data_IF_589444339176
#
_entry.id   IF_589444339176
#
_cell.length_a   1.000
_cell.length_b   1.000
_cell.length_c   1.000
_cell.angle_alpha   90.00
_cell.angle_beta   90.00
_cell.angle_gamma   90.00
#
_symmetry.space_group_name_H-M   'P 1'
#
loop_
_entity.id
_entity.type
_entity.pdbx_description
1 polymer ?
#
# COMPACT_ATOMS: atom_id res chain seq x y z
N UNK A 1 53.04 19.94 -30.18
CA UNK A 1 52.92 18.40 -29.67
C UNK A 1 52.81 19.26 -28.16
N UNK A 2 51.50 19.01 -27.73
CA UNK A 2 50.92 19.17 -26.31
C UNK A 2 49.67 18.92 -26.20
N UNK A 3 49.46 17.73 -26.11
CA UNK A 3 48.47 16.05 -25.43
C UNK A 3 47.81 17.11 -24.40
N UNK A 4 46.23 17.51 -23.93
CA UNK A 4 45.15 17.84 -23.28
C UNK A 4 44.87 16.80 -22.70
N UNK A 5 44.50 17.13 -21.31
CA UNK A 5 44.02 16.31 -20.12
C UNK A 5 43.16 16.97 -19.38
N UNK A 6 42.31 17.00 -19.65
CA UNK A 6 40.76 17.52 -19.29
C UNK A 6 40.10 15.84 -18.04
N UNK A 7 40.56 16.41 -16.87
CA UNK A 7 39.52 15.27 -15.58
C UNK A 7 38.01 15.56 -16.39
N UNK A 8 38.33 13.60 -16.32
CA UNK A 8 37.11 12.73 -17.09
C UNK A 8 36.57 12.67 -15.02
N UNK A 9 35.63 13.17 -14.29
CA UNK A 9 34.87 12.79 -13.14
C UNK A 9 34.04 11.65 -14.01
N UNK A 10 34.16 10.86 -13.73
CA UNK A 10 33.22 10.04 -14.08
C UNK A 10 32.11 9.64 -13.23
N UNK A 11 31.05 10.28 -13.52
CA UNK A 11 29.65 9.87 -12.41
C UNK A 11 29.37 8.57 -12.73
N UNK A 12 29.33 7.91 -12.19
CA UNK A 12 29.07 6.55 -11.86
C UNK A 12 27.43 6.59 -12.28
N UNK A 13 27.15 6.11 -13.47
CA UNK A 13 25.59 5.86 -13.93
C UNK A 13 24.81 5.07 -12.87
N UNK A 14 23.33 5.75 -11.98
CA UNK A 14 22.82 4.76 -11.55
C UNK A 14 21.66 4.53 -12.46
N UNK A 15 21.88 3.51 -12.95
CA UNK A 15 21.07 2.80 -13.90
C UNK A 15 19.57 2.71 -13.27
N UNK A 16 18.61 3.36 -13.63
CA UNK A 16 17.12 3.37 -13.55
C UNK A 16 16.75 2.33 -13.09
N UNK A 17 16.47 2.07 -12.10
CA UNK A 17 15.86 0.90 -11.13
C UNK A 17 14.85 1.58 -10.72
N UNK A 18 13.51 1.10 -11.57
CA UNK A 18 12.24 1.61 -11.04
C UNK A 18 11.85 0.57 -10.56
N UNK A 19 11.76 1.35 -9.17
CA UNK A 19 10.76 0.38 -7.81
C UNK A 19 9.64 1.01 -7.42
N UNK A 20 8.65 0.08 -8.03
CA UNK A 20 7.22 0.50 -7.79
C UNK A 20 7.04 0.48 -6.09
N UNK A 21 7.16 1.40 -5.26
CA UNK A 21 6.56 1.05 -3.72
C UNK A 21 5.69 1.46 -3.83
N UNK A 22 4.29 0.38 -3.98
CA UNK A 22 3.25 0.68 -3.25
C UNK A 22 3.12 0.73 -1.60
N UNK A 23 2.82 1.85 -1.04
CA UNK A 23 2.83 2.31 0.03
C UNK A 23 1.39 2.52 0.17
N UNK A 24 0.88 1.56 0.84
CA UNK A 24 -0.77 2.08 1.43
C UNK A 24 -0.35 3.07 2.57
N UNK A 25 0.01 4.15 2.49
CA UNK A 25 0.55 5.38 3.42
C UNK A 25 -0.42 5.82 3.71
N UNK A 26 -1.80 4.71 4.34
CA UNK A 26 -2.34 5.05 5.22
C UNK A 26 -3.24 3.88 5.64
N UNK A 27 -2.50 2.97 6.46
CA UNK A 27 -3.10 1.88 7.56
C UNK A 27 -4.32 2.88 8.20
N UNK A 28 -5.33 3.15 8.09
CA UNK A 28 -6.18 3.23 8.50
C UNK A 28 -7.13 2.30 9.04
N UNK A 29 -6.20 1.42 9.91
CA UNK A 29 -7.22 0.21 10.43
C UNK A 29 -7.95 0.47 11.52
N UNK A 30 -9.16 1.39 10.99
CA UNK A 30 -10.25 1.55 11.14
C UNK A 30 -11.24 0.08 11.48
N UNK A 31 -10.69 -0.71 12.17
CA UNK A 31 -11.34 -1.94 12.73
C UNK A 31 -12.55 -1.41 13.71
N UNK A 32 -12.16 -0.66 14.35
CA UNK A 32 -12.97 -0.02 15.51
C UNK A 32 -14.30 0.43 14.58
N UNK A 33 -14.72 0.79 13.31
CA UNK A 33 -16.19 1.28 12.61
C UNK A 33 -16.86 0.24 12.10
N UNK A 34 -16.13 -1.08 11.07
CA UNK A 34 -17.06 -2.16 10.87
C UNK A 34 -17.33 -2.89 11.89
N UNK A 35 -16.12 -2.64 13.39
CA UNK A 35 -17.02 -3.68 14.68
C UNK A 35 -17.48 -2.77 15.40
N UNK A 36 -18.18 -1.54 15.04
CA UNK A 36 -18.87 -0.65 15.86
C UNK A 36 -20.48 -0.99 15.08
N UNK A 37 -20.32 -1.14 13.69
CA UNK A 37 -21.75 -1.23 12.69
C UNK A 37 -22.15 -2.58 13.23
N UNK A 38 -21.34 -3.88 13.23
CA UNK A 38 -21.74 -5.37 13.70
C UNK A 38 -21.81 -5.22 15.02
N UNK A 39 -21.65 -4.53 15.95
CA UNK A 39 -21.89 -4.67 17.46
C UNK A 39 -23.30 -4.17 17.55
N UNK A 40 -23.98 -3.42 16.95
CA UNK A 40 -25.32 -3.19 17.24
C UNK A 40 -26.38 -4.18 16.51
N UNK A 41 -25.53 -5.15 15.82
CA UNK A 41 -26.40 -6.56 15.37
C UNK A 41 -25.72 -7.80 16.91
N UNK A 42 -24.97 -7.07 17.50
CA UNK A 42 -24.76 -8.54 18.91
C UNK A 42 -23.67 -9.54 18.04
N UNK A 43 -23.03 -9.11 17.00
CA UNK A 43 -21.81 -9.60 15.93
C UNK A 43 -20.63 -8.90 16.43
N UNK A 44 -19.70 -9.90 16.71
CA UNK A 44 -18.35 -9.70 16.97
C UNK A 44 -17.21 -9.68 15.70
N UNK A 45 -16.15 -8.43 15.20
CA UNK A 45 -15.22 -8.57 13.83
C UNK A 45 -14.20 -9.52 14.76
N UNK A 46 -14.30 -11.04 14.40
CA UNK A 46 -13.19 -11.42 14.75
C UNK A 46 -11.86 -11.43 13.66
N UNK A 47 -10.79 -11.45 14.50
CA UNK A 47 -9.31 -11.38 13.73
C UNK A 47 -9.40 -11.88 12.84
N UNK A 48 -9.98 -13.35 12.37
CA UNK A 48 -10.58 -14.19 11.42
C UNK A 48 -11.06 -13.72 10.51
N UNK A 49 -11.80 -13.27 10.62
CA UNK A 49 -12.95 -11.86 9.48
C UNK A 49 -11.91 -11.23 9.04
N UNK A 50 -11.31 -10.06 9.87
CA UNK A 50 -10.60 -9.12 9.60
C UNK A 50 -9.19 -9.28 8.70
N UNK A 51 -8.81 -10.21 9.09
CA UNK A 51 -7.83 -10.88 7.88
C UNK A 51 -8.26 -11.13 7.02
N UNK A 52 -9.21 -11.85 6.89
CA UNK A 52 -9.29 -12.20 5.16
C UNK A 52 -10.27 -10.97 4.58
N UNK A 53 -10.91 -9.87 5.06
CA UNK A 53 -11.12 -8.86 4.69
C UNK A 53 -10.37 -8.06 4.01
N UNK A 54 -9.32 -7.76 4.56
CA UNK A 54 -8.40 -6.68 4.32
C UNK A 54 -7.95 -6.44 2.82
N UNK A 55 -7.77 -5.51 2.44
CA UNK A 55 -7.38 -5.91 0.84
C UNK A 55 -8.39 -6.09 -0.15
N UNK A 56 -9.61 -6.19 0.45
CA UNK A 56 -10.76 -6.21 -0.53
C UNK A 56 -11.23 -5.01 -0.95
N UNK A 57 -11.94 -5.32 -2.49
CA UNK A 57 -12.66 -3.76 -2.81
C UNK A 57 -14.02 -3.90 -1.59
N UNK A 58 -14.18 -2.48 -2.26
CA UNK A 58 -15.25 -2.07 -1.09
C UNK A 58 -17.02 -3.09 -0.81
N UNK A 59 -17.32 -3.45 -2.24
CA UNK A 59 -18.37 -4.46 -2.63
C UNK A 59 -17.49 -5.99 -1.95
N UNK A 60 -16.98 -6.43 -2.39
CA UNK A 60 -16.39 -7.84 -1.69
C UNK A 60 -16.00 -7.77 -0.57
N UNK A 61 -15.47 -6.30 0.58
CA UNK A 61 -15.76 -6.94 1.99
C UNK A 61 -17.11 -6.71 2.42
N UNK A 62 -18.04 -5.92 1.99
CA UNK A 62 -19.40 -5.89 2.16
C UNK A 62 -20.33 -7.12 2.31
N UNK A 63 -19.68 -7.94 1.03
CA UNK A 63 -20.70 -9.05 0.60
C UNK A 63 -19.71 -10.32 2.01
N UNK A 64 -18.84 -9.93 1.64
CA UNK A 64 -17.77 -11.01 2.72
C UNK A 64 -18.26 -10.72 4.63
N UNK A 65 -18.56 -9.63 4.83
CA UNK A 65 -18.95 -9.29 6.11
C UNK A 65 -20.39 -9.64 6.23
N UNK A 66 -21.50 -9.58 5.66
CA UNK A 66 -22.45 -9.88 5.75
C UNK A 66 -22.82 -11.52 5.84
N UNK A 67 -22.32 -11.80 4.49
CA UNK A 67 -22.35 -13.69 4.47
C UNK A 67 -21.93 -14.34 5.35
N UNK A 68 -20.38 -14.05 6.25
CA UNK A 68 -20.05 -14.34 7.75
C UNK A 68 -20.42 -14.30 8.92
N UNK A 69 -20.83 -12.79 8.79
CA UNK A 69 -21.75 -12.63 9.99
C UNK A 69 -23.37 -12.62 10.16
N UNK A 70 -24.05 -13.03 9.14
CA UNK A 70 -25.45 -12.91 8.56
C UNK A 70 -26.46 -12.24 9.50
N UNK A 71 -25.97 -10.77 9.67
CA UNK A 71 -26.35 -9.56 10.10
C UNK A 71 -27.41 -8.92 8.89
N UNK A 72 -28.88 -8.29 9.27
CA UNK A 72 -29.63 -7.99 8.09
C UNK A 72 -29.68 -6.39 7.65
N UNK A 73 -28.33 -6.65 7.02
CA UNK A 73 -27.93 -5.30 6.20
C UNK A 73 -28.18 -6.05 4.55
N UNK A 74 -28.02 -5.04 3.56
CA UNK A 74 -27.62 -5.47 2.26
C UNK A 74 -25.76 -5.05 2.29
N UNK A 75 -25.44 -5.74 1.16
CA UNK A 75 -23.88 -4.70 1.18
C UNK A 75 -24.01 -2.90 0.65
N UNK A 76 -24.77 -2.88 -0.32
CA UNK A 76 -25.18 -1.66 -0.09
C UNK A 76 -24.96 -0.61 1.09
N UNK A 77 -26.14 -1.01 2.03
CA UNK A 77 -26.46 -0.32 3.20
C UNK A 77 -24.93 -0.41 3.80
N UNK A 78 -24.55 -1.60 4.28
CA UNK A 78 -23.39 -1.44 5.27
C UNK A 78 -22.68 -0.29 4.57
N UNK A 79 -21.94 -0.55 3.09
CA UNK A 79 -21.78 0.67 2.54
C UNK A 79 -21.71 2.02 2.56
N UNK A 80 -22.51 2.11 2.62
CA UNK A 80 -23.30 3.49 2.56
C UNK A 80 -23.25 3.90 3.85
N UNK A 81 -23.00 3.27 5.06
CA UNK A 81 -23.05 3.94 6.35
C UNK A 81 -21.44 3.58 6.62
N UNK A 82 -20.66 2.81 6.14
CA UNK A 82 -19.05 2.55 6.46
C UNK A 82 -18.84 4.11 5.71
N UNK A 83 -18.85 4.49 4.47
CA UNK A 83 -18.60 5.54 3.50
C UNK A 83 -18.58 6.77 5.12
N UNK A 84 -20.31 7.02 5.95
CA UNK A 84 -20.00 8.09 6.57
C UNK A 84 -19.78 8.09 7.62
N UNK A 85 -18.96 7.01 8.58
CA UNK A 85 -17.92 6.70 9.40
C UNK A 85 -16.62 6.81 8.92
N UNK A 86 -16.48 6.95 7.56
CA UNK A 86 -15.24 6.82 7.30
C UNK A 86 -14.69 8.84 6.84
N UNK A 87 -15.73 8.67 6.56
CA UNK A 87 -15.83 10.84 6.25
C UNK A 87 -15.28 11.11 7.77
N UNK A 88 -16.10 10.88 9.01
CA UNK A 88 -15.56 11.40 9.69
C UNK A 88 -14.24 11.15 10.81
N UNK A 89 -13.48 9.92 10.31
CA UNK A 89 -12.47 9.45 10.86
C UNK A 89 -10.82 10.09 9.94
N UNK A 90 -11.19 9.43 8.44
CA UNK A 90 -9.97 9.51 7.68
C UNK A 90 -9.63 11.12 7.48
N UNK A 91 -9.92 11.75 7.69
CA UNK A 91 -9.48 13.19 8.10
C UNK A 91 -8.37 13.05 9.06
N UNK A 92 -8.41 12.17 10.05
CA UNK A 92 -7.61 12.52 11.48
C UNK A 92 -6.73 11.41 10.90
N UNK A 93 -6.46 10.81 9.85
CA UNK A 93 -5.04 9.25 9.72
C UNK A 93 -4.22 9.82 9.67
N UNK A 94 -3.36 9.05 9.90
CA UNK A 94 -1.80 9.16 10.04
C UNK A 94 -1.14 8.67 9.34
N UNK A 95 0.39 9.09 8.55
CA UNK A 95 0.92 7.88 8.00
C UNK A 95 1.57 6.64 9.02
N UNK A 96 2.05 5.58 8.69
CA UNK A 96 2.51 4.86 9.36
C UNK A 96 4.16 5.34 9.80
N UNK A 97 4.23 4.94 10.97
CA UNK A 97 5.82 4.99 11.41
C UNK A 97 6.60 4.72 10.11
N UNK A 98 7.33 5.03 9.98
CA UNK A 98 8.89 5.49 8.85
C UNK A 98 8.04 5.44 7.24
N UNK A 99 6.90 5.79 7.40
CA UNK A 99 6.12 5.81 5.72
C UNK A 99 6.37 7.55 5.17
N UNK A 100 6.96 8.52 5.76
CA UNK A 100 7.68 9.53 5.73
C UNK A 100 9.15 9.81 5.17
N UNK A 101 10.00 8.95 6.26
CA UNK A 101 11.13 8.64 5.79
C UNK A 101 11.27 8.14 4.77
N UNK A 102 10.81 6.49 4.23
CA UNK A 102 10.88 5.91 3.29
C UNK A 102 10.39 6.51 1.86
N UNK A 103 9.24 7.33 1.63
CA UNK A 103 8.72 8.07 1.17
C UNK A 103 10.01 9.49 0.26
N UNK A 104 10.22 9.89 1.73
CA UNK A 104 11.59 11.25 1.34
C UNK A 104 12.90 10.62 0.84
N UNK A 105 13.25 9.50 1.13
CA UNK A 105 14.38 8.83 1.00
C UNK A 105 14.40 8.41 -0.47
N UNK A 106 13.38 7.90 -0.62
CA UNK A 106 13.25 7.23 -2.49
C UNK A 106 13.55 8.42 -3.68
N UNK A 107 12.40 9.45 -3.38
CA UNK A 107 12.31 10.62 -3.93
C UNK A 107 13.90 11.20 -4.08
N UNK A 108 14.15 11.34 -2.89
CA UNK A 108 15.90 11.92 -2.69
C UNK A 108 16.52 10.94 -3.83
N UNK A 109 16.46 9.89 -3.70
CA UNK A 109 17.31 9.45 -4.88
C UNK A 109 16.84 9.06 -6.75
N UNK A 110 15.42 9.61 -6.87
CA UNK A 110 14.96 9.52 -8.16
C UNK A 110 14.24 8.26 -8.22
N UNK A 111 14.11 7.33 -7.22
CA UNK A 111 13.11 6.37 -7.31
C UNK A 111 11.59 6.63 -7.72
N UNK A 112 11.45 6.15 -8.77
CA UNK A 112 9.84 6.01 -9.05
C UNK A 112 8.61 5.42 -8.34
N UNK A 113 7.74 5.90 -7.74
CA UNK A 113 6.86 5.37 -7.13
C UNK A 113 5.46 5.79 -6.88
N UNK A 114 4.71 4.73 -6.58
CA UNK A 114 3.22 5.16 -6.80
C UNK A 114 2.44 4.43 -5.73
N UNK A 115 1.04 4.88 -6.13
CA UNK A 115 0.41 3.96 -5.03
C UNK A 115 -0.81 3.36 -5.29
N UNK A 116 -0.86 2.03 -5.19
CA UNK A 116 -2.13 0.99 -6.11
C UNK A 116 -2.72 0.65 -4.53
N UNK A 117 -4.16 1.23 -4.30
CA UNK A 117 -5.11 1.15 -3.19
C UNK A 117 -6.42 0.29 -3.90
N UNK A 118 -6.94 -0.11 -3.20
CA UNK A 118 -8.17 -1.24 -3.25
C UNK A 118 -9.74 0.11 -3.00
N UNK A 119 -9.16 0.91 -2.11
CA UNK A 119 -10.20 1.95 -2.44
C UNK A 119 -10.62 2.81 -3.48
N UNK A 120 -11.68 3.25 -3.31
CA UNK A 120 -12.26 4.22 -4.48
C UNK A 120 -11.52 5.22 -4.29
N UNK A 121 -11.35 6.20 -5.57
CA UNK A 121 -11.30 7.30 -5.69
C UNK A 121 -11.21 8.47 -4.88
N UNK A 122 -12.55 8.41 -4.44
CA UNK A 122 -13.33 9.42 -3.39
C UNK A 122 -12.38 9.17 -1.87
N UNK A 123 -12.78 8.00 -1.53
CA UNK A 123 -11.91 7.82 -0.16
C UNK A 123 -10.59 7.58 0.25
N UNK A 124 -9.94 7.70 -1.14
CA UNK A 124 -8.28 7.83 -1.34
C UNK A 124 -8.21 9.38 -1.14
N UNK A 125 -8.93 10.18 -1.63
CA UNK A 125 -8.62 11.64 -1.61
C UNK A 125 -8.91 12.04 0.11
N UNK A 126 -10.23 11.16 0.23
CA UNK A 126 -10.24 12.01 1.82
C UNK A 126 -9.31 11.93 2.88
N UNK A 127 -8.40 10.84 2.69
CA UNK A 127 -7.43 9.72 3.98
C UNK A 127 -6.48 10.53 3.20
N UNK A 128 -6.01 11.48 1.75
CA UNK A 128 -4.55 11.82 1.56
C UNK A 128 -4.69 13.73 1.81
N UNK A 129 -6.19 13.66 2.05
CA UNK A 129 -6.45 15.12 2.55
C UNK A 129 -5.54 15.94 3.20
N UNK A 130 -5.60 15.26 4.33
CA UNK A 130 -4.58 15.55 5.54
C UNK A 130 -3.15 15.11 5.46
N UNK A 131 -2.67 14.58 4.41
CA UNK A 131 -1.53 14.14 4.39
C UNK A 131 -0.34 14.33 2.97
N UNK A 132 -1.07 15.47 2.45
CA UNK A 132 -0.80 16.28 1.54
C UNK A 132 0.82 15.51 1.23
N UNK A 133 1.44 16.47 1.97
CA UNK A 133 3.15 16.57 2.11
C UNK A 133 3.86 14.97 1.58
N UNK A 134 2.80 13.89 1.62
CA UNK A 134 3.42 12.56 1.71
C UNK A 134 2.72 11.93 0.44
N UNK A 135 1.32 12.71 -0.04
CA UNK A 135 0.64 11.79 -1.16
C UNK A 135 1.17 12.92 -2.50
N UNK A 136 1.93 14.11 -2.12
CA UNK A 136 1.98 14.44 -3.33
C UNK A 136 3.40 14.45 -4.03
N UNK A 137 4.14 13.42 -3.17
CA UNK A 137 5.60 12.86 -3.64
C UNK A 137 5.20 12.00 -4.79
N UNK A 138 4.12 10.82 -4.54
CA UNK A 138 3.91 9.97 -5.70
C UNK A 138 3.72 10.36 -6.96
N UNK A 139 4.03 9.65 -7.77
CA UNK A 139 4.70 9.48 -9.32
C UNK A 139 2.72 9.53 -9.73
N UNK A 140 2.40 8.43 -9.33
CA UNK A 140 1.04 7.74 -10.17
C UNK A 140 -0.07 7.28 -8.86
N UNK A 141 -1.10 7.37 -9.00
CA UNK A 141 -2.33 6.87 -8.14
C UNK A 141 -3.02 5.65 -8.44
N UNK A 142 -3.53 5.05 -8.81
CA UNK A 142 -3.89 4.00 -9.16
C UNK A 142 -4.83 3.48 -7.61
N UNK A 143 -6.38 3.81 -7.93
CA UNK A 143 -7.57 3.08 -7.26
C UNK A 143 -8.24 2.01 -7.53
N UNK A 144 -8.95 1.20 -6.21
CA UNK A 144 -9.58 0.08 -7.05
C UNK A 144 -11.07 0.35 -7.80
N UNK A 145 -11.23 1.14 -8.06
CA UNK A 145 -12.57 1.79 -9.31
C UNK A 145 -11.70 2.58 -10.14
N UNK A 146 -10.74 2.20 -10.63
CA UNK A 146 -10.27 2.25 -11.93
C UNK A 146 -10.14 1.65 -12.80
N UNK A 147 -9.98 2.02 -14.39
CA UNK A 147 -11.06 1.26 -15.44
C UNK A 147 -10.17 0.50 -15.55
N UNK A 148 -8.99 0.30 -15.72
CA UNK A 148 -7.97 -1.03 -15.85
C UNK A 148 -8.00 -1.33 -14.89
N UNK A 149 -8.90 -1.88 -13.79
CA UNK A 149 -8.58 -2.89 -12.18
C UNK A 149 -9.97 -3.61 -13.04
N UNK A 150 -10.10 -4.46 -13.55
CA UNK A 150 -11.63 -5.21 -13.67
C UNK A 150 -11.35 -5.99 -12.18
N UNK A 151 -10.39 -6.82 -12.11
CA UNK A 151 -10.82 -7.94 -10.66
C UNK A 151 -10.16 -7.39 -9.36
N UNK A 152 -10.38 -7.20 -8.19
CA UNK A 152 -9.67 -6.83 -7.14
C UNK A 152 -8.53 -7.77 -6.85
N UNK A 153 -7.94 -7.55 -5.53
CA UNK A 153 -6.89 -8.22 -4.45
C UNK A 153 -7.64 -9.23 -4.44
N UNK A 154 -7.13 -10.45 -4.58
CA UNK A 154 -5.86 -11.06 -4.87
C UNK A 154 -5.42 -11.51 -6.62
N UNK A 155 -6.32 -10.48 -7.61
CA UNK A 155 -6.18 -10.64 -8.78
C UNK A 155 -5.07 -9.49 -9.15
N UNK A 156 -4.04 -9.47 -9.98
CA UNK A 156 -2.70 -8.41 -10.13
C UNK A 156 -2.91 -7.28 -11.02
N UNK A 157 -4.31 -6.90 -10.99
CA UNK A 157 -5.32 -5.98 -11.80
C UNK A 157 -4.25 -4.63 -11.62
N UNK A 158 -4.39 -4.68 -10.16
CA UNK A 158 -4.34 -3.45 -9.06
C UNK A 158 -2.78 -2.61 -9.72
N UNK A 159 -2.25 -3.81 -10.10
CA UNK A 159 -0.59 -3.62 -9.58
C UNK A 159 0.07 -3.79 -11.28
N UNK A 160 -0.58 -3.95 -11.98
CA UNK A 160 -0.53 -3.91 -13.44
C UNK A 160 -1.02 -2.74 -13.97
N UNK A 161 -1.94 -2.27 -13.68
CA UNK A 161 -2.86 -0.80 -13.70
C UNK A 161 -1.64 0.44 -13.28
N UNK A 162 -1.17 0.03 -12.06
CA UNK A 162 0.01 1.04 -11.32
C UNK A 162 1.48 1.13 -12.43
N UNK A 163 1.68 0.18 -12.37
CA UNK A 163 2.95 -0.13 -13.27
C UNK A 163 2.94 0.51 -14.85
N UNK A 164 1.57 0.20 -15.86
CA UNK A 164 1.35 1.17 -16.75
C UNK A 164 1.39 2.68 -16.81
N UNK A 165 0.69 3.17 -15.59
CA UNK A 165 0.83 4.25 -15.41
C UNK A 165 2.63 4.86 -15.32
N UNK A 166 3.05 3.89 -14.39
CA UNK A 166 4.50 4.17 -14.57
C UNK A 166 5.27 4.49 -15.77
N UNK A 167 5.20 4.13 -16.72
CA UNK A 167 5.57 3.44 -17.46
C UNK A 167 5.91 2.22 -18.28
N UNK A 168 5.13 1.33 -17.69
CA UNK A 168 5.25 -0.23 -17.60
C UNK A 168 7.05 -1.09 -17.33
N UNK A 169 7.53 -0.26 -16.25
CA UNK A 169 8.83 -1.16 -15.54
C UNK A 169 8.75 -2.44 -15.75
N UNK A 170 9.76 -3.15 -15.93
CA UNK A 170 9.77 -4.93 -15.54
C UNK A 170 9.54 -5.34 -14.21
N UNK A 171 8.33 -6.18 -14.34
CA UNK A 171 7.40 -6.45 -12.94
C UNK A 171 8.33 -6.92 -11.34
N UNK A 172 9.33 -7.84 -12.37
CA UNK A 172 10.36 -8.05 -11.42
C UNK A 172 11.34 -7.36 -11.02
N UNK A 173 11.67 -6.24 -10.89
CA UNK A 173 12.09 -4.98 -10.47
C UNK A 173 10.94 -4.34 -9.21
N UNK A 174 9.99 -4.45 -9.93
CA UNK A 174 9.00 -3.67 -8.58
C UNK A 174 8.91 -4.21 -7.37
N UNK A 175 8.53 -3.26 -6.34
CA UNK A 175 9.07 -3.76 -4.89
C UNK A 175 7.58 -3.17 -3.94
N UNK A 176 6.31 -4.26 -3.66
CA UNK A 176 4.91 -3.78 -3.18
C UNK A 176 5.56 -4.22 -1.46
N UNK A 177 4.77 -2.87 -1.04
CA UNK A 177 4.66 -2.88 0.16
C UNK A 177 3.54 -3.14 0.87
N UNK A 178 2.66 -4.60 1.29
CA UNK A 178 1.61 -4.84 1.78
C UNK A 178 1.71 -5.27 2.97
N UNK A 179 0.06 -4.96 3.99
CA UNK A 179 -0.33 -5.20 4.61
C UNK A 179 -1.41 -6.28 4.88
N UNK A 180 -1.89 -6.73 3.44
CA UNK A 180 -2.78 -8.09 3.42
C UNK A 180 -2.25 -9.01 2.75
N UNK A 181 -3.02 -10.00 3.10
CA UNK A 181 -2.84 -11.60 2.53
C UNK A 181 -3.16 -11.33 0.96
N UNK A 182 -4.05 -11.16 0.43
CA UNK A 182 -4.75 -10.46 -0.46
C UNK A 182 -3.62 -9.51 -1.56
N UNK A 183 -2.94 -8.72 -0.99
CA UNK A 183 -2.52 -7.60 -1.55
C UNK A 183 -1.25 -8.77 -1.95
N UNK A 184 -0.49 -9.29 -0.91
CA UNK A 184 0.45 -10.03 -0.75
C UNK A 184 0.73 -10.78 -2.47
N UNK A 185 -0.72 -11.92 -1.96
CA UNK A 185 -0.71 -12.75 -3.68
C UNK A 185 -0.96 -12.00 -4.81
N UNK A 186 -1.48 -10.62 -4.52
CA UNK A 186 -2.08 -10.00 -5.63
C UNK A 186 -0.58 -9.41 -6.50
N UNK A 187 0.24 -9.05 -5.49
CA UNK A 187 1.70 -8.79 -6.22
C UNK A 187 2.49 -9.65 -6.41
N UNK A 188 2.68 -10.72 -6.28
CA UNK A 188 2.94 -12.42 -6.43
C UNK A 188 2.12 -12.71 -7.92
N UNK A 189 1.02 -12.60 -7.86
CA UNK A 189 0.54 -12.85 -9.13
C UNK A 189 0.72 -12.04 -10.32
N UNK A 190 1.15 -10.60 -10.15
CA UNK A 190 2.18 -10.14 -11.16
C UNK A 190 3.24 -10.11 -11.53
N UNK A 191 4.11 -11.15 -10.72
CA UNK A 191 5.73 -11.07 -10.87
C UNK A 191 6.50 -10.15 -9.66
N UNK A 192 6.02 -9.86 -8.70
CA UNK A 192 6.87 -8.34 -8.35
C UNK A 192 7.46 -8.70 -6.60
N UNK A 193 8.32 -8.28 -6.13
CA UNK A 193 8.48 -8.77 -5.37
C UNK A 193 7.92 -8.00 -4.09
N UNK A 194 7.68 -8.41 -3.00
CA UNK A 194 6.79 -8.25 -1.75
C UNK A 194 7.24 -7.82 -0.74
N UNK A 195 7.42 -7.45 0.01
CA UNK A 195 8.14 -6.97 1.76
C UNK A 195 6.45 -6.30 2.59
N UNK A 196 6.32 -7.95 3.34
CA UNK A 196 4.65 -7.44 3.91
C UNK A 196 5.06 -6.28 5.08
N UNK A 197 4.13 -5.79 5.60
CA UNK A 197 4.45 -5.27 7.13
C UNK A 197 2.92 -6.36 7.56
N UNK A 198 3.16 -7.31 8.75
CA UNK A 198 2.17 -7.60 8.86
C UNK A 198 1.52 -6.94 10.25
N UNK A 199 0.55 -6.65 9.81
CA UNK A 199 -0.78 -6.00 11.23
C UNK A 199 -0.49 -7.48 11.87
N UNK A 200 -0.41 -7.38 13.12
CA UNK A 200 -0.14 -7.79 14.88
C UNK A 200 -1.35 -9.18 14.43
N UNK A 201 -2.19 -9.58 13.74
CA UNK A 201 -3.45 -10.64 14.02
C UNK A 201 -3.03 -11.83 12.69
N UNK A 202 -1.98 -12.11 12.13
CA UNK A 202 -1.48 -12.87 11.34
C UNK A 202 -0.97 -13.71 11.77
N UNK A 203 -1.57 -14.76 12.44
CA UNK A 203 -0.76 -16.16 12.85
C UNK A 203 -0.45 -16.83 11.76
N UNK A 204 0.85 -17.31 11.44
CA UNK A 204 1.02 -18.09 9.81
C UNK A 204 2.26 -17.63 8.85
N UNK A 205 2.30 -18.58 8.29
CA UNK A 205 3.43 -17.94 6.89
C UNK A 205 2.53 -17.55 5.44
N UNK A 206 2.86 -16.81 4.64
CA UNK A 206 2.83 -16.12 3.92
C UNK A 206 3.60 -16.23 2.80
N UNK A 207 3.52 -16.03 1.90
CA UNK A 207 4.29 -16.03 0.67
C UNK A 207 5.11 -14.84 0.04
N UNK A 208 5.67 -14.34 0.96
CA UNK A 208 6.43 -12.84 1.32
C UNK A 208 7.78 -12.98 0.71
N UNK A 209 8.36 -11.90 0.83
CA UNK A 209 10.31 -11.69 0.52
C UNK A 209 10.62 -11.49 1.75
N UNK A 210 10.11 -10.41 2.62
CA UNK A 210 10.60 -10.02 3.89
C UNK A 210 9.77 -9.72 5.05
N UNK A 211 9.54 -9.98 5.96
CA UNK A 211 8.82 -9.29 6.86
C UNK A 211 8.89 -8.51 8.43
N UNK A 212 8.51 -6.92 8.19
CA UNK A 212 8.84 -6.21 9.02
C UNK A 212 7.64 -5.71 9.86
N UNK A 213 7.63 -5.47 11.02
CA UNK A 213 6.43 -4.54 11.70
C UNK A 213 6.31 -3.59 11.91
N UNK A 214 7.51 -2.71 11.87
CA UNK A 214 7.61 -1.10 11.20
C UNK A 214 7.90 -0.46 10.00
N UNK A 215 7.76 0.29 9.26
CA UNK A 215 8.43 0.50 8.18
C UNK A 215 9.80 1.70 8.44
N UNK A 216 10.32 1.95 9.59
CA UNK A 216 11.46 2.10 10.34
C UNK A 216 12.36 1.08 10.07
N UNK A 217 11.97 -0.27 9.92
CA UNK A 217 12.69 -1.36 10.36
C UNK A 217 12.92 -1.99 8.57
N UNK A 218 12.61 -1.26 7.74
CA UNK A 218 13.10 -1.43 6.19
C UNK A 218 14.33 -1.29 5.87
N UNK A 219 14.77 -2.56 5.63
CA UNK A 219 16.53 -2.24 5.10
C UNK A 219 17.05 -2.18 3.51
N UNK A 220 16.94 -1.27 2.84
CA UNK A 220 16.72 -0.71 1.56
C UNK A 220 17.84 -1.47 0.53
N UNK A 221 18.64 -2.12 1.39
CA UNK A 221 19.95 -2.67 0.56
C UNK A 221 19.55 -3.65 0.33
N UNK A 222 19.21 -4.48 1.14
CA UNK A 222 18.30 -5.84 0.68
C UNK A 222 17.61 -5.97 -0.65
N UNK A 223 16.77 -4.99 -1.14
CA UNK A 223 16.34 -5.19 -2.25
C UNK A 223 16.96 -4.54 -3.32
N UNK A 224 18.42 -3.76 -3.36
CA UNK A 224 19.32 -2.96 -3.85
C UNK A 224 18.81 -1.91 -4.56
N UNK A 225 18.37 -0.71 -3.20
CA UNK A 225 17.95 0.57 -2.86
C UNK A 225 19.07 1.00 -2.43
N UNK A 226 19.49 2.56 -2.70
CA UNK A 226 20.35 3.23 -1.52
C UNK A 226 19.92 3.17 0.00
N UNK A 227 20.98 2.62 0.53
CA UNK A 227 20.92 2.96 2.17
C UNK A 227 20.32 4.44 2.66
N UNK A 228 19.87 3.97 3.69
CA UNK A 228 19.21 4.98 4.53
C UNK A 228 20.51 5.54 5.31
N UNK A 229 19.93 7.42 4.65
CA UNK A 229 21.17 8.42 5.38
C UNK A 229 21.55 8.46 6.81
N UNK A 230 20.32 8.38 7.72
CA UNK A 230 20.16 8.29 9.27
C UNK A 230 20.10 6.63 9.59
N UNK A 231 20.57 6.80 10.71
CA UNK A 231 20.40 5.28 11.69
C UNK A 231 19.08 5.23 12.46
N UNK A 232 18.36 4.62 12.31
CA UNK A 232 16.89 4.36 12.76
C UNK A 232 17.18 5.04 14.59
N UNK A 233 16.46 5.48 14.63
CA UNK A 233 16.18 5.87 16.19
C UNK A 233 16.60 7.53 16.54
N UNK A 234 17.02 8.44 15.24
CA UNK A 234 18.10 9.61 15.47
C UNK A 234 16.33 10.55 15.04
N UNK A 235 15.34 10.35 16.33
CA UNK A 235 14.98 12.21 16.61
C UNK A 235 15.52 12.50 17.85
#
# INVERSE_FOLDING_TARGET
MAESTTDRLTSTNVEGKNIDIDETVITHCIFDMDAEILARFGKTYSLELMSRSLGLRQHEFAVLLINETGIDMTPDEFNKERIKKNFERFPFAKPMPGAMRLVTHLKKHRIPIAVATSSSRESYNIKASNNRELFDMFDSITCGDDANVKNGKPAPDLFLAACDKMGNPPTNQCLVFEDSINGIKAAKNANMKVNPKIVEFYPGKNDADEMIFSLNDFEPTKFGLPPFVDKPGST
#
